data_IF_828082738055
#
_entry.id   IF_828082738055
#
_cell.length_a   1.000
_cell.length_b   1.000
_cell.length_c   1.000
_cell.angle_alpha   90.00
_cell.angle_beta   90.00
_cell.angle_gamma   90.00
#
_symmetry.space_group_name_H-M   'P 1'
#
loop_
_entity.id
_entity.type
_entity.pdbx_description
1 polymer ?
#
# COMPACT_ATOMS: atom_id res chain seq x y z
N UNK A 1 -7.69 44.96 -53.04
CA UNK A 1 -7.68 44.22 -52.15
C UNK A 1 -7.28 44.23 -50.84
N UNK A 2 -7.71 44.47 -50.05
CA UNK A 2 -8.18 45.04 -49.10
C UNK A 2 -6.94 44.23 -47.45
N UNK A 3 -5.66 44.95 -47.52
CA UNK A 3 -4.97 44.76 -46.24
C UNK A 3 -5.23 44.29 -45.14
N UNK A 4 -6.13 45.32 -44.59
CA UNK A 4 -6.64 45.46 -43.53
C UNK A 4 -7.27 43.71 -42.55
N UNK A 5 -7.59 43.27 -43.81
CA UNK A 5 -8.64 42.24 -43.70
C UNK A 5 -7.86 40.72 -42.93
N UNK A 6 -6.76 40.54 -43.47
CA UNK A 6 -5.53 39.86 -43.15
C UNK A 6 -4.94 40.16 -42.08
N UNK A 7 -5.09 41.15 -41.33
CA UNK A 7 -3.80 41.71 -40.41
C UNK A 7 -5.08 41.08 -39.03
N UNK A 8 -6.07 41.47 -39.10
CA UNK A 8 -7.12 40.85 -37.94
C UNK A 8 -7.49 39.31 -37.65
N UNK A 9 -7.58 38.59 -39.37
CA UNK A 9 -7.48 37.12 -39.29
C UNK A 9 -6.47 36.64 -38.85
N UNK A 10 -5.06 37.27 -39.01
CA UNK A 10 -3.72 36.68 -37.99
C UNK A 10 -3.69 36.77 -36.45
N UNK A 11 -4.63 38.26 -36.35
CA UNK A 11 -4.39 38.35 -35.00
C UNK A 11 -5.33 37.95 -33.96
N UNK A 12 -6.60 36.92 -34.69
CA UNK A 12 -7.71 36.49 -34.02
C UNK A 12 -7.20 34.85 -33.59
N UNK A 13 -6.35 34.87 -34.86
CA UNK A 13 -5.85 33.25 -34.80
C UNK A 13 -4.74 32.93 -33.79
N UNK A 14 -3.53 34.01 -33.83
CA UNK A 14 -3.07 34.32 -32.93
C UNK A 14 -3.68 33.96 -30.91
N UNK A 15 -5.21 35.17 -30.85
CA UNK A 15 -5.79 34.96 -29.81
C UNK A 15 -6.14 33.66 -29.16
N UNK A 16 -6.65 32.90 -30.12
CA UNK A 16 -7.23 31.89 -30.52
C UNK A 16 -6.36 30.52 -29.84
N UNK A 17 -4.62 30.65 -30.51
CA UNK A 17 -3.91 29.36 -30.30
C UNK A 17 -3.37 29.75 -28.70
N UNK A 18 -2.84 31.11 -27.89
CA UNK A 18 -2.99 31.52 -26.77
C UNK A 18 -3.47 30.97 -26.02
N UNK A 19 -5.08 31.55 -26.37
CA UNK A 19 -6.24 30.66 -25.02
C UNK A 19 -5.96 29.55 -24.90
N UNK A 20 -6.34 28.49 -26.11
CA UNK A 20 -5.77 27.03 -25.82
C UNK A 20 -4.41 26.13 -25.38
N UNK A 21 -3.75 26.76 -25.96
CA UNK A 21 -1.91 27.13 -25.21
C UNK A 21 -2.38 26.98 -23.30
N UNK A 22 -2.77 27.81 -23.50
CA UNK A 22 -3.32 28.76 -21.63
C UNK A 22 -4.12 27.04 -21.01
N UNK A 23 -5.09 26.39 -21.80
CA UNK A 23 -5.88 25.53 -21.16
C UNK A 23 -4.88 23.92 -21.39
N UNK A 24 -3.95 23.57 -22.00
CA UNK A 24 -3.14 22.69 -21.84
C UNK A 24 -1.55 22.92 -20.98
N UNK A 25 -1.54 23.58 -20.34
CA UNK A 25 -0.97 23.64 -18.80
C UNK A 25 -1.60 22.96 -17.65
N UNK A 26 -2.69 22.33 -17.35
CA UNK A 26 -2.98 21.66 -16.68
C UNK A 26 -2.49 20.48 -16.73
N UNK A 27 -1.33 20.86 -15.80
CA UNK A 27 -0.50 19.69 -15.14
C UNK A 27 -1.30 18.82 -14.79
N UNK A 28 -1.50 17.57 -15.73
CA UNK A 28 -2.30 16.65 -15.47
C UNK A 28 -2.01 15.84 -13.91
N UNK A 29 -2.85 16.33 -12.84
CA UNK A 29 -2.89 15.63 -11.82
C UNK A 29 -3.00 14.30 -11.44
N UNK A 30 -1.58 13.21 -11.78
CA UNK A 30 -1.43 12.12 -11.51
C UNK A 30 -2.55 12.13 -10.38
N UNK A 31 -3.73 11.07 -10.80
CA UNK A 31 -4.39 10.70 -9.37
C UNK A 31 -3.62 10.25 -8.44
N UNK A 32 -3.56 10.39 -7.26
CA UNK A 32 -2.92 9.86 -6.11
C UNK A 32 -3.95 9.37 -5.33
N UNK A 33 -3.38 8.17 -4.19
CA UNK A 33 -4.42 7.87 -3.09
C UNK A 33 -3.82 7.50 -2.01
N UNK A 34 -4.41 7.27 -1.27
CA UNK A 34 -4.07 6.83 0.59
C UNK A 34 -4.07 5.71 0.20
N UNK A 35 -2.85 5.39 0.91
CA UNK A 35 -2.22 4.26 1.71
C UNK A 35 -1.94 4.08 3.11
N UNK A 36 -2.45 2.92 3.58
CA UNK A 36 -2.07 2.89 4.62
C UNK A 36 -1.29 1.45 5.34
N UNK A 37 0.10 1.76 5.69
CA UNK A 37 0.73 0.32 5.81
C UNK A 37 1.14 0.45 7.43
N UNK A 38 0.93 -1.19 7.84
CA UNK A 38 1.08 -1.30 9.05
C UNK A 38 2.09 -2.35 9.37
N UNK A 39 2.77 -2.80 8.44
CA UNK A 39 3.98 -4.00 8.58
C UNK A 39 5.01 -3.55 8.07
N UNK A 40 6.30 -4.50 7.44
CA UNK A 40 7.01 -3.97 7.16
C UNK A 40 7.78 -2.68 5.82
N UNK A 41 6.47 -2.44 5.53
CA UNK A 41 6.57 -1.08 4.96
C UNK A 41 6.59 0.54 5.53
N UNK A 42 6.36 0.14 6.72
CA UNK A 42 6.47 1.28 7.83
C UNK A 42 8.18 1.80 7.58
N UNK A 43 8.18 3.42 7.88
CA UNK A 43 9.35 4.00 8.48
C UNK A 43 10.28 2.93 9.45
N UNK A 44 11.81 2.78 9.30
CA UNK A 44 12.36 1.90 9.66
C UNK A 44 12.46 0.75 10.04
N UNK A 45 11.58 -0.36 9.34
CA UNK A 45 10.90 -1.63 9.13
C UNK A 45 11.67 -2.24 7.94
N UNK A 46 11.98 -3.23 7.79
CA UNK A 46 13.15 -3.87 6.62
C UNK A 46 12.14 -3.93 5.39
N UNK A 47 11.07 -3.27 4.85
CA UNK A 47 10.75 -3.15 3.47
C UNK A 47 10.67 -1.50 3.30
N UNK A 48 10.92 -0.99 4.18
CA UNK A 48 10.74 0.65 3.88
C UNK A 48 11.06 1.40 2.54
N UNK A 49 12.73 0.87 1.57
CA UNK A 49 12.84 0.94 0.28
C UNK A 49 11.91 0.64 -0.77
N UNK A 50 10.90 -0.10 -0.30
CA UNK A 50 10.16 -0.27 -1.52
C UNK A 50 9.26 1.08 -1.27
N UNK A 51 9.06 1.97 -0.61
CA UNK A 51 8.29 2.86 -0.32
C UNK A 51 8.88 4.15 -0.52
N UNK A 52 10.09 4.42 -0.33
CA UNK A 52 11.13 5.20 -0.78
C UNK A 52 11.52 5.39 -2.17
N UNK A 53 11.88 4.14 -3.04
CA UNK A 53 12.25 3.61 -4.51
C UNK A 53 11.45 4.55 -5.57
N UNK A 54 12.24 5.94 -5.92
CA UNK A 54 11.41 6.80 -6.43
C UNK A 54 11.59 6.11 -7.87
N UNK A 55 12.04 5.37 -8.43
CA UNK A 55 12.45 4.41 -9.92
C UNK A 55 10.83 3.34 -9.89
N UNK A 56 10.06 3.09 -9.09
CA UNK A 56 9.18 2.68 -8.85
C UNK A 56 7.99 3.29 -8.49
N UNK A 57 7.89 4.85 -8.59
CA UNK A 57 6.95 5.51 -8.13
C UNK A 57 6.97 6.57 -6.86
N UNK A 58 5.68 7.52 -7.14
CA UNK A 58 6.55 8.40 -5.98
C UNK A 58 5.51 8.18 -4.70
N UNK A 59 5.60 8.36 -3.50
CA UNK A 59 5.12 8.19 -2.51
C UNK A 59 5.55 9.69 -1.41
N UNK A 60 4.53 9.85 -0.25
CA UNK A 60 4.56 11.22 0.64
C UNK A 60 4.09 10.75 1.88
N UNK A 61 4.62 10.35 2.78
CA UNK A 61 4.14 10.39 4.08
C UNK A 61 3.52 11.56 4.83
N UNK A 62 2.03 10.91 4.67
CA UNK A 62 1.15 12.28 5.43
C UNK A 62 1.00 12.63 6.97
N UNK A 63 1.08 10.87 7.90
CA UNK A 63 1.22 10.86 8.69
C UNK A 63 0.62 9.60 9.65
N UNK A 64 1.39 9.45 11.37
CA UNK A 64 0.77 8.13 11.24
C UNK A 64 -0.70 8.07 11.74
N UNK A 65 -1.18 7.08 12.06
CA UNK A 65 -2.69 7.25 12.48
C UNK A 65 -2.87 5.18 12.81
N UNK A 66 -4.43 5.34 13.25
CA UNK A 66 -5.10 3.79 13.50
C UNK A 66 -5.94 3.42 12.81
N UNK A 67 -6.38 2.47 12.16
CA UNK A 67 -7.80 1.40 12.27
C UNK A 67 -8.99 2.23 12.94
N UNK A 68 -9.85 2.51 12.56
CA UNK A 68 -11.06 2.33 13.55
C UNK A 68 -11.87 1.38 13.53
N UNK A 69 -11.42 0.96 12.93
CA UNK A 69 -12.16 -0.75 12.66
C UNK A 69 -11.42 -2.06 13.63
N UNK A 70 -11.42 -3.10 14.41
CA UNK A 70 -10.38 -3.77 14.68
C UNK A 70 -9.77 -4.75 13.71
N UNK A 71 -8.71 -5.03 14.19
CA UNK A 71 -8.42 -6.45 12.98
C UNK A 71 -6.97 -7.37 14.17
N UNK A 72 -7.44 -8.61 13.82
CA UNK A 72 -6.33 -9.44 13.92
C UNK A 72 -4.56 -8.95 13.08
N UNK A 73 -4.30 -8.57 13.75
CA UNK A 73 -2.85 -8.59 13.48
C UNK A 73 -1.53 -9.29 14.17
N UNK A 74 -1.22 -10.76 13.62
CA UNK A 74 0.22 -11.16 14.49
C UNK A 74 1.30 -11.26 13.39
N UNK A 75 2.23 -11.75 13.70
CA UNK A 75 3.05 -12.58 13.37
C UNK A 75 3.26 -13.42 13.62
N UNK A 76 3.36 -14.40 12.08
CA UNK A 76 3.34 -15.94 12.10
C UNK A 76 4.29 -16.79 10.75
N UNK A 77 4.07 -17.64 10.39
CA UNK A 77 5.16 -18.14 9.60
C UNK A 77 6.22 -18.71 9.92
N UNK A 78 7.51 -19.27 9.56
CA UNK A 78 9.04 -19.39 9.73
C UNK A 78 9.97 -17.89 8.97
N UNK A 79 9.20 -17.43 8.80
CA UNK A 79 9.55 -16.25 8.21
C UNK A 79 9.13 -14.97 8.52
N UNK A 80 8.81 -15.12 10.06
CA UNK A 80 8.07 -13.56 10.53
C UNK A 80 7.47 -12.95 10.12
N UNK A 81 6.72 -13.23 9.11
CA UNK A 81 5.29 -12.31 8.17
C UNK A 81 4.22 -11.48 8.78
N UNK A 82 4.05 -10.34 9.16
CA UNK A 82 3.31 -9.65 10.11
C UNK A 82 2.11 -10.02 9.19
N UNK A 83 0.79 -10.27 9.74
CA UNK A 83 -0.22 -10.54 8.82
C UNK A 83 -1.48 -10.09 9.51
N UNK A 84 -1.69 -9.18 8.59
CA UNK A 84 -3.46 -8.67 9.43
C UNK A 84 -4.31 -9.55 8.22
N UNK A 85 -5.09 -9.87 9.39
CA UNK A 85 -6.54 -10.47 8.77
C UNK A 85 -7.95 -9.76 8.71
N UNK A 86 -8.55 -10.36 7.70
CA UNK A 86 -9.72 -9.86 7.02
C UNK A 86 -10.76 -10.22 7.91
N UNK A 87 -10.61 -10.33 9.40
CA UNK A 87 -11.78 -10.64 9.84
C UNK A 87 -11.97 -8.90 11.09
N UNK A 88 -12.71 -7.87 10.52
CA UNK A 88 -13.43 -7.10 11.34
C UNK A 88 -13.95 -6.99 12.68
N UNK A 89 -13.45 -6.29 13.47
CA UNK A 89 -14.43 -6.42 15.09
C UNK A 89 -12.89 -7.32 16.05
N UNK A 90 -11.79 -8.07 15.62
CA UNK A 90 -11.44 -8.98 16.33
C UNK A 90 -10.07 -8.03 16.67
N UNK A 91 -9.16 -8.61 17.19
CA UNK A 91 -8.08 -7.87 18.10
C UNK A 91 -7.98 -5.94 18.08
N UNK A 92 -7.20 -5.86 17.42
CA UNK A 92 -7.19 -4.37 17.92
C UNK A 92 -7.27 -3.32 16.92
N UNK A 93 -7.35 -2.18 17.16
CA UNK A 93 -7.27 -1.23 16.42
C UNK A 93 -5.36 -0.54 15.57
N UNK A 94 -5.36 -1.47 14.49
CA UNK A 94 -4.03 -1.45 13.67
C UNK A 94 -3.33 -0.18 13.86
N UNK A 95 -1.87 0.25 14.47
CA UNK A 95 -1.35 1.61 14.44
C UNK A 95 -0.47 1.31 13.27
N UNK A 96 0.04 2.28 11.75
CA UNK A 96 0.60 2.56 11.20
C UNK A 96 0.64 4.00 10.80
N UNK A 97 1.05 3.76 9.38
CA UNK A 97 1.59 4.92 8.37
C UNK A 97 0.51 5.43 7.58
N UNK A 98 -0.05 6.53 7.02
CA UNK A 98 -0.64 6.53 5.96
C UNK A 98 0.62 7.37 4.97
N UNK A 99 0.72 7.27 4.03
CA UNK A 99 1.05 7.87 2.85
C UNK A 99 0.02 8.16 1.26
N UNK A 100 0.55 9.39 0.93
CA UNK A 100 0.27 9.49 -0.29
C UNK A 100 0.71 8.71 -1.50
N UNK A 101 0.32 7.89 -2.44
CA UNK A 101 0.79 7.27 -3.60
C UNK A 101 0.56 7.80 -4.84
N UNK A 102 1.19 8.02 -5.89
CA UNK A 102 0.76 7.56 -7.04
C UNK A 102 0.35 6.46 -7.69
N UNK A 103 -0.46 6.48 -9.04
CA UNK A 103 -0.76 5.18 -9.73
C UNK A 103 0.41 4.31 -9.82
N UNK A 104 1.61 4.59 -10.55
CA UNK A 104 2.73 3.76 -10.63
C UNK A 104 3.15 2.77 -9.54
N UNK A 105 3.22 3.98 -7.91
CA UNK A 105 3.69 3.05 -6.52
C UNK A 105 2.90 2.40 -6.45
N UNK A 106 1.37 2.46 -6.41
CA UNK A 106 0.26 2.08 -6.11
C UNK A 106 0.02 0.32 -6.86
N UNK A 107 0.57 0.75 -8.18
CA UNK A 107 0.59 -1.08 -8.95
C UNK A 107 2.10 -1.76 -8.20
N UNK A 108 2.93 -0.67 -8.13
CA UNK A 108 4.30 -1.75 -7.16
C UNK A 108 4.23 -2.38 -6.26
N UNK A 109 3.23 -1.44 -4.98
CA UNK A 109 2.58 -2.29 -3.67
C UNK A 109 2.06 -3.42 -4.03
N UNK A 110 0.94 -3.90 -5.02
CA UNK A 110 0.06 -4.57 -5.21
C UNK A 110 1.25 -5.56 -6.24
N UNK A 111 1.65 -5.43 -6.57
CA UNK A 111 3.07 -6.42 -7.25
C UNK A 111 3.47 -6.71 -6.27
N UNK A 112 4.18 -6.20 -4.79
CA UNK A 112 4.97 -6.26 -3.75
C UNK A 112 4.01 -7.28 -3.05
N UNK A 113 2.49 -7.13 -2.87
CA UNK A 113 1.60 -7.55 -1.73
C UNK A 113 1.30 -8.57 -2.49
N UNK A 114 1.55 -9.11 -3.53
CA UNK A 114 0.50 -9.79 -4.45
C UNK A 114 -0.60 -10.27 -4.28
N UNK A 115 -0.66 -8.85 -4.48
CA UNK A 115 -2.78 -8.98 -4.85
C UNK A 115 -3.08 -9.08 -6.31
N UNK A 116 -3.97 -9.66 -6.18
CA UNK A 116 -5.04 -10.29 -5.45
C UNK A 116 -5.18 -11.49 -4.33
N UNK A 117 -3.82 -12.48 -5.38
CA UNK A 117 -4.09 -13.46 -4.69
C UNK A 117 -3.78 -13.93 -3.05
N UNK A 118 -2.39 -13.13 -2.77
CA UNK A 118 -2.31 -13.52 -1.43
C UNK A 118 -3.29 -12.22 -0.41
N UNK A 119 -2.38 -10.94 -0.41
CA UNK A 119 -3.58 -10.31 0.04
C UNK A 119 -4.11 -9.38 -0.64
N UNK A 120 -5.89 -8.76 0.16
CA UNK A 120 -6.31 -7.80 -0.54
C UNK A 120 -6.30 -6.35 -0.06
N UNK A 121 -6.31 -5.56 -1.00
CA UNK A 121 -6.16 -4.15 -0.88
C UNK A 121 -7.96 -4.03 -0.51
N UNK A 122 -8.06 -3.19 0.27
CA UNK A 122 -9.48 -2.62 0.75
C UNK A 122 -9.58 -1.57 1.58
N UNK A 123 -10.49 -0.46 1.17
CA UNK A 123 -10.63 0.93 1.52
C UNK A 123 -11.19 0.81 3.31
N UNK A 124 -10.30 1.71 3.90
CA UNK A 124 -10.33 1.35 5.35
C UNK A 124 -10.40 2.62 5.81
N UNK A 125 -11.42 2.82 7.21
CA UNK A 125 -11.17 4.19 8.10
C UNK A 125 -10.43 4.54 8.73
N UNK A 126 -8.85 5.34 8.76
CA UNK A 126 -7.72 5.69 9.43
C UNK A 126 -8.27 7.16 10.66
N UNK A 127 -8.08 7.24 11.95
CA UNK A 127 -7.75 7.97 12.49
C UNK A 127 -6.66 8.58 12.29
N UNK A 128 -5.93 9.02 11.95
CA UNK A 128 -4.78 10.06 12.11
C UNK A 128 -4.69 10.37 13.50
N UNK A 129 -3.18 10.41 14.03
CA UNK A 129 -2.69 11.53 15.33
C UNK A 129 -3.54 12.80 15.25
N UNK A 130 -3.61 13.13 14.09
CA UNK A 130 -3.96 14.86 14.30
C UNK A 130 -5.94 14.61 14.30
N UNK A 131 -6.50 13.57 14.90
CA UNK A 131 -7.59 13.45 14.76
C UNK A 131 -8.81 13.48 13.67
N UNK A 132 -7.86 13.72 12.76
CA UNK A 132 -8.42 13.47 11.43
C UNK A 132 -9.23 12.27 10.73
N UNK A 133 -10.38 11.99 9.93
CA UNK A 133 -10.45 10.72 9.91
C UNK A 133 -10.20 10.69 7.99
N UNK A 134 -8.99 9.69 7.59
CA UNK A 134 -8.91 9.56 6.06
C UNK A 134 -9.09 8.24 5.68
N UNK A 135 -10.00 7.76 4.10
CA UNK A 135 -10.31 6.89 4.17
C UNK A 135 -8.78 6.40 2.86
N UNK A 136 -8.40 5.48 3.44
CA UNK A 136 -7.06 4.90 2.91
C UNK A 136 -6.98 3.34 2.37
N UNK A 137 -5.88 2.63 1.51
CA UNK A 137 -5.91 1.13 0.88
C UNK A 137 -5.64 0.60 2.46
N UNK A 138 -5.88 -0.27 2.84
CA UNK A 138 -4.88 -1.70 3.16
C UNK A 138 -4.99 -2.68 2.92
N UNK A 139 -3.79 -3.60 3.00
CA UNK A 139 -4.01 -5.11 2.59
C UNK A 139 -3.97 -6.16 3.42
N UNK A 140 -4.77 -6.78 3.50
CA UNK A 140 -5.65 -7.91 4.32
C UNK A 140 -5.68 -9.07 4.31
N UNK A 141 -5.31 -9.88 4.90
CA UNK A 141 -5.23 -11.45 4.22
C UNK A 141 -6.67 -11.97 4.65
N UNK A 142 -7.42 -11.93 3.17
CA UNK A 142 -8.91 -12.67 3.05
C UNK A 142 -9.15 -13.57 3.60
N UNK A 143 -8.25 -14.98 3.82
CA UNK A 143 -8.11 -16.59 3.98
C UNK A 143 -6.97 -16.84 4.60
N UNK A 144 -7.37 -18.02 5.68
CA UNK A 144 -5.50 -18.48 5.70
C UNK A 144 -6.12 -19.78 6.91
N UNK A 145 -5.29 -20.64 6.57
CA UNK A 145 -5.28 -21.89 7.25
C UNK A 145 -5.41 -21.47 8.78
N UNK A 146 -6.33 -22.31 9.44
CA UNK A 146 -5.81 -22.30 11.23
C UNK A 146 -5.24 -22.22 11.98
N UNK A 147 -3.43 -22.76 10.90
CA UNK A 147 -2.32 -23.09 11.72
C UNK A 147 -1.88 -21.99 11.45
N UNK A 148 -2.05 -21.30 10.83
CA UNK A 148 -1.53 -19.50 10.84
C UNK A 148 -1.83 -18.85 12.34
N UNK A 149 -3.14 -19.31 12.85
CA UNK A 149 -3.31 -18.52 14.19
C UNK A 149 -2.74 -18.97 15.61
N UNK A 150 -2.58 -20.54 15.26
CA UNK A 150 -2.27 -21.42 16.26
C UNK A 150 -0.42 -21.72 16.54
N UNK A 151 0.51 -20.99 15.80
CA UNK A 151 1.92 -20.89 15.19
C UNK A 151 2.30 -19.51 15.44
N UNK A 152 0.91 -18.40 15.50
CA UNK A 152 0.91 -17.34 15.55
C UNK A 152 1.74 -16.74 16.79
N UNK A 153 2.19 -15.40 16.77
CA UNK A 153 2.17 -14.27 18.23
C UNK A 153 1.28 -14.16 18.20
N UNK A 154 0.82 -13.69 19.38
CA UNK A 154 -0.18 -12.59 20.32
C UNK A 154 -0.72 -11.63 19.34
N UNK A 155 -1.24 -11.48 19.36
CA UNK A 155 -2.41 -10.31 18.50
C UNK A 155 -1.25 -9.01 19.37
N UNK A 156 -1.14 -8.24 17.83
CA UNK A 156 -0.44 -6.65 18.19
C UNK A 156 -1.73 -5.71 17.61
N UNK A 157 -1.42 -4.58 18.18
CA UNK A 157 -1.59 -3.26 18.21
C UNK A 157 -0.78 -2.75 17.00
N UNK A 158 0.38 -2.93 16.98
CA UNK A 158 1.49 -2.36 16.67
C UNK A 158 2.70 -3.07 16.01
N UNK A 159 2.95 -3.41 14.49
CA UNK A 159 4.39 -4.32 14.16
C UNK A 159 5.54 -3.65 14.31
N UNK A 160 6.52 -4.33 14.94
CA UNK A 160 7.88 -3.81 14.80
C UNK A 160 8.63 -5.26 14.46
N UNK A 161 9.50 -5.64 13.49
CA UNK A 161 10.15 -6.56 13.10
C UNK A 161 11.26 -6.95 14.38
N UNK A 162 11.58 -5.41 15.16
CA UNK A 162 12.65 -5.83 16.05
C UNK A 162 11.84 -5.69 17.40
N UNK A 163 10.66 -5.94 17.49
CA UNK A 163 9.80 -6.05 18.81
C UNK A 163 10.30 -7.12 19.65
N UNK A 164 9.65 -6.87 21.10
CA UNK A 164 9.80 -7.52 22.31
C UNK A 164 9.53 -9.18 21.91
N UNK A 165 8.69 -9.44 21.04
CA UNK A 165 8.32 -10.62 20.40
C UNK A 165 9.61 -11.82 20.13
N UNK A 166 10.82 -11.12 19.68
CA UNK A 166 12.12 -11.72 19.26
C UNK A 166 11.85 -12.20 18.36
N UNK A 167 10.44 -12.45 17.19
CA UNK A 167 10.52 -13.04 15.64
C UNK A 167 10.91 -11.90 14.60
N UNK A 168 12.29 -11.68 14.42
CA UNK A 168 12.17 -10.57 13.36
C UNK A 168 12.20 -10.98 11.87
N UNK A 169 11.85 -10.18 11.06
CA UNK A 169 11.00 -10.79 9.73
C UNK A 169 12.38 -11.11 8.89
N UNK A 170 12.30 -12.42 8.36
CA UNK A 170 12.95 -12.94 7.25
C UNK A 170 13.12 -12.39 6.15
N UNK A 171 14.07 -11.68 5.13
CA UNK A 171 13.63 -10.75 3.79
C UNK A 171 13.46 -12.00 3.08
N UNK A 172 12.74 -11.26 1.74
CA UNK A 172 12.09 -11.80 0.86
C UNK A 172 13.63 -12.59 0.07
N UNK A 173 14.61 -12.19 -0.17
CA UNK A 173 15.74 -12.65 -0.79
C UNK A 173 16.27 -14.41 0.15
N UNK A 174 16.41 -14.26 1.14
CA UNK A 174 16.28 -15.24 2.08
C UNK A 174 14.98 -16.55 1.83
N UNK A 175 14.25 -16.02 2.01
CA UNK A 175 12.75 -17.01 2.23
C UNK A 175 12.86 -17.42 1.02
N UNK A 176 12.51 -16.37 -0.76
CA UNK A 176 12.68 -17.48 -2.05
C UNK A 176 14.00 -18.46 -1.74
N UNK A 177 15.00 -18.58 -1.46
CA UNK A 177 15.95 -19.33 -1.21
C UNK A 177 15.48 -20.62 -0.77
N UNK A 178 15.22 -20.36 0.22
CA UNK A 178 14.38 -21.30 0.88
C UNK A 178 13.22 -22.03 1.01
N UNK A 179 12.22 -21.43 0.02
CA UNK A 179 11.23 -21.96 -0.71
C UNK A 179 11.54 -22.86 -2.00
N UNK A 180 12.71 -22.30 -3.08
CA UNK A 180 13.42 -23.74 -3.51
C UNK A 180 13.82 -24.91 -3.06
N UNK A 181 14.03 -24.27 -1.75
CA UNK A 181 14.71 -25.48 -1.30
C UNK A 181 13.34 -26.31 -0.68
N UNK A 182 12.68 -25.99 -0.07
CA UNK A 182 11.06 -26.97 0.72
C UNK A 182 10.17 -27.35 -0.79
N UNK A 183 10.35 -26.76 -1.67
CA UNK A 183 9.45 -26.91 -3.08
C UNK A 183 8.03 -26.94 -2.85
N UNK A 184 7.30 -25.51 -1.52
CA UNK A 184 6.05 -25.01 -1.19
C UNK A 184 6.30 -23.40 -1.53
N UNK A 185 5.52 -23.19 -2.30
CA UNK A 185 5.06 -21.85 -1.87
C UNK A 185 4.41 -21.33 -0.23
N UNK A 186 4.75 -19.55 -0.22
CA UNK A 186 4.36 -18.95 0.85
C UNK A 186 2.62 -19.31 0.49
N UNK A 187 2.00 -19.05 -0.46
CA UNK A 187 0.57 -18.72 -0.71
C UNK A 187 -0.15 -20.44 -0.46
N UNK A 188 1.09 -21.49 -0.44
CA UNK A 188 0.82 -22.89 -0.65
C UNK A 188 0.51 -23.17 1.08
N UNK A 189 1.43 -22.76 1.54
CA UNK A 189 1.43 -22.55 3.00
C UNK A 189 0.36 -21.72 3.80
N UNK A 190 0.23 -20.82 3.16
CA UNK A 190 -1.14 -19.87 4.34
C UNK A 190 -2.38 -19.60 4.05
N UNK A 191 -2.37 -19.69 2.72
CA UNK A 191 -4.18 -19.66 2.16
C UNK A 191 -4.81 -20.97 2.03
N UNK A 192 -6.14 -20.61 2.91
CA UNK A 192 -7.10 -21.96 2.64
C UNK A 192 -7.55 -21.63 1.48
N UNK A 193 -7.18 -22.74 0.62
CA UNK A 193 -8.75 -23.19 -0.53
C UNK A 193 -9.47 -24.36 -0.41
N UNK A 194 -9.58 -24.66 0.52
CA UNK A 194 -10.58 -24.93 0.47
C UNK A 194 -12.18 -24.12 1.14
N UNK A 195 -12.32 -23.24 1.08
CA UNK A 195 -13.25 -22.18 0.89
C UNK A 195 -13.71 -21.68 -0.55
N UNK A 196 -13.69 -22.18 -1.55
CA UNK A 196 -14.18 -22.30 -2.81
C UNK A 196 -15.53 -23.45 -3.10
#
# INVERSE_FOLDING_TARGET
MNKSLLVMSMAMKNALNITVERFTNSSVMSATSLIFVYGTLKTNEPNYDVMTNISTGKCRLIGCGRTTERFPLLIASKFNIPFCLQQPGIGHRIHGEVYEVDEAKMNTLDEFEAHPLFYKRQLQQIEMDSGELQMAWIYLLPSWKPELLQEGSELMENYSSKGSHGRPYVSRHIREKQIDIDGQSLIEQIIDHSSK
#
